data_IF_876581008318
#
_entry.id   IF_876581008318
#
_cell.length_a   1.000
_cell.length_b   1.000
_cell.length_c   1.000
_cell.angle_alpha   90.00
_cell.angle_beta   90.00
_cell.angle_gamma   90.00
#
_symmetry.space_group_name_H-M   'P 1'
#
loop_
_entity.id
_entity.type
_entity.pdbx_description
1 polymer ?
#
# COMPACT_ATOMS: atom_id res chain seq x y z
N UNK A 1 2.26 -4.63 -13.74
CA UNK A 1 1.73 -2.84 -13.25
C UNK A 1 0.59 -3.15 -13.47
N UNK A 2 -0.81 -3.52 -12.62
CA UNK A 2 -1.53 -3.34 -12.43
C UNK A 2 -2.33 -2.38 -13.35
N UNK A 3 -3.54 -2.65 -14.21
CA UNK A 3 -4.49 -1.48 -14.67
C UNK A 3 -4.83 -0.48 -14.22
N UNK A 4 -4.88 -0.68 -13.02
CA UNK A 4 -5.34 1.21 -12.46
C UNK A 4 -3.89 2.68 -12.35
N UNK A 5 -3.16 1.69 -12.60
CA UNK A 5 -1.71 2.81 -12.47
C UNK A 5 -1.23 3.32 -13.94
N UNK A 6 -2.03 3.01 -15.47
CA UNK A 6 -1.32 3.29 -16.50
C UNK A 6 -1.97 5.01 -16.23
N UNK A 7 -0.45 5.95 -16.07
CA UNK A 7 -0.95 6.96 -16.34
C UNK A 7 -0.50 7.81 -18.04
N UNK A 8 -1.38 7.78 -18.50
CA UNK A 8 -1.36 8.40 -19.96
C UNK A 8 -0.74 9.78 -19.60
N UNK A 9 0.35 9.73 -19.75
CA UNK A 9 1.13 10.99 -20.22
C UNK A 9 0.59 11.80 -21.46
N UNK A 10 -0.61 12.53 -21.49
CA UNK A 10 -1.09 13.51 -22.31
C UNK A 10 0.15 14.79 -22.36
N UNK A 11 1.13 15.01 -22.53
CA UNK A 11 1.38 16.11 -23.10
C UNK A 11 0.25 17.20 -24.51
N UNK A 12 -0.12 17.68 -23.55
CA UNK A 12 -0.88 18.75 -24.48
C UNK A 12 -0.47 20.04 -24.10
N UNK A 13 0.59 20.77 -25.24
CA UNK A 13 0.45 22.01 -25.50
C UNK A 13 -0.28 22.54 -26.86
N UNK A 14 -1.18 23.82 -26.45
CA UNK A 14 -1.74 24.22 -27.35
C UNK A 14 -2.48 23.82 -28.81
N UNK A 15 -3.42 24.34 -29.17
CA UNK A 15 -4.38 25.34 -29.82
C UNK A 15 -5.90 25.45 -29.26
N UNK A 16 -6.41 26.71 -30.02
CA UNK A 16 -8.02 27.04 -28.94
C UNK A 16 -9.11 26.75 -29.91
N UNK A 17 -8.93 26.28 -30.98
CA UNK A 17 -10.26 26.29 -31.78
C UNK A 17 -10.40 24.68 -32.10
N UNK A 18 -12.06 24.21 -31.71
CA UNK A 18 -12.79 23.43 -32.56
C UNK A 18 -12.42 22.13 -32.98
N UNK A 19 -12.37 21.25 -31.71
CA UNK A 19 -12.53 19.54 -32.08
C UNK A 19 -14.06 18.96 -31.26
N UNK A 20 -15.22 18.59 -31.78
CA UNK A 20 -16.58 17.87 -31.28
C UNK A 20 -15.78 16.71 -30.34
N UNK A 21 -15.72 17.10 -29.13
CA UNK A 21 -15.73 15.84 -27.78
C UNK A 21 -16.08 14.37 -28.37
N UNK A 22 -15.36 13.78 -28.91
CA UNK A 22 -16.56 12.36 -29.06
C UNK A 22 -16.30 11.76 -27.69
N UNK A 23 -17.12 12.01 -27.08
CA UNK A 23 -17.34 11.24 -25.63
C UNK A 23 -17.08 9.49 -26.04
N UNK A 24 -16.08 9.56 -25.14
CA UNK A 24 -15.69 8.06 -24.89
C UNK A 24 -17.03 7.52 -24.25
N UNK A 25 -17.24 5.90 -24.82
CA UNK A 25 -18.44 5.55 -24.33
C UNK A 25 -18.37 5.09 -22.97
N UNK A 26 -19.13 5.20 -21.91
CA UNK A 26 -18.97 4.61 -20.68
C UNK A 26 -18.61 3.31 -20.57
N UNK A 27 -17.96 2.80 -20.26
CA UNK A 27 -17.49 1.84 -19.67
C UNK A 27 -17.78 1.05 -19.04
N UNK A 28 -18.88 -0.23 -19.34
CA UNK A 28 -19.34 -1.25 -18.98
C UNK A 28 -18.13 -1.43 -17.78
N UNK A 29 -18.81 -2.13 -16.44
CA UNK A 29 -18.34 -2.60 -15.22
C UNK A 29 -17.59 -3.81 -16.17
N UNK A 30 -16.54 -4.13 -15.57
CA UNK A 30 -15.98 -5.31 -15.77
C UNK A 30 -16.74 -6.80 -15.39
N UNK A 31 -15.95 -7.76 -15.87
CA UNK A 31 -16.58 -9.02 -15.25
C UNK A 31 -15.32 -9.26 -14.45
N UNK A 32 -15.53 -9.89 -13.86
CA UNK A 32 -14.10 -11.12 -12.83
C UNK A 32 -13.08 -11.39 -13.59
N UNK A 33 -13.79 -12.39 -15.01
CA UNK A 33 -12.79 -12.97 -15.90
C UNK A 33 -12.13 -11.91 -16.49
N UNK A 34 -12.69 -10.84 -17.03
CA UNK A 34 -11.96 -9.38 -17.85
C UNK A 34 -11.30 -9.06 -16.40
N UNK A 35 -11.38 -8.77 -15.76
CA UNK A 35 -10.49 -8.51 -14.48
C UNK A 35 -9.13 -9.00 -14.36
N UNK A 36 -9.40 -10.41 -14.53
CA UNK A 36 -8.52 -11.67 -14.86
C UNK A 36 -7.00 -11.67 -15.64
N UNK A 37 -8.14 -11.47 -17.04
CA UNK A 37 -7.60 -11.23 -18.38
C UNK A 37 -6.33 -9.83 -18.35
N UNK A 38 -7.15 -9.09 -17.77
CA UNK A 38 -5.97 -7.87 -17.65
C UNK A 38 -5.11 -7.70 -16.11
N UNK A 39 -4.68 -9.12 -15.35
CA UNK A 39 -3.64 -8.77 -14.43
C UNK A 39 -2.64 -8.89 -15.27
N UNK A 40 -2.52 -9.36 -16.12
CA UNK A 40 -1.28 -9.27 -16.94
C UNK A 40 -0.51 -10.84 -16.68
N UNK A 41 0.89 -10.73 -16.39
CA UNK A 41 1.71 -11.87 -16.55
C UNK A 41 2.41 -11.38 -15.11
N UNK A 42 2.20 -12.86 -14.33
CA UNK A 42 2.36 -12.52 -12.27
C UNK A 42 3.71 -13.64 -12.11
N UNK A 43 4.42 -14.13 -13.73
CA UNK A 43 5.27 -14.93 -13.37
C UNK A 43 6.77 -14.48 -12.48
N UNK A 44 6.72 -13.36 -12.81
CA UNK A 44 7.63 -12.05 -12.20
C UNK A 44 7.81 -12.12 -10.59
N UNK A 45 6.33 -12.89 -10.04
CA UNK A 45 6.51 -12.76 -8.72
C UNK A 45 6.54 -14.39 -7.66
N UNK A 46 7.17 -14.92 -8.95
CA UNK A 46 7.68 -16.27 -8.26
C UNK A 46 9.16 -16.58 -8.01
N UNK A 47 10.15 -15.66 -8.44
CA UNK A 47 11.06 -15.64 -7.77
C UNK A 47 12.05 -14.35 -7.07
N UNK A 48 12.25 -15.02 -5.84
CA UNK A 48 12.82 -14.49 -4.81
C UNK A 48 14.14 -13.80 -5.03
N UNK A 49 14.05 -12.56 -5.72
CA UNK A 49 15.18 -11.50 -6.39
C UNK A 49 16.22 -10.74 -5.60
N UNK A 50 15.00 -9.80 -4.60
CA UNK A 50 15.33 -9.15 -3.58
C UNK A 50 15.57 -8.83 -2.32
N UNK A 51 16.21 -8.48 -1.69
CA UNK A 51 16.20 -8.23 -0.54
C UNK A 51 15.37 -6.81 -0.38
N UNK A 52 14.82 -7.21 0.99
CA UNK A 52 13.72 -6.11 1.63
C UNK A 52 14.05 -6.43 3.05
N UNK A 53 14.74 -5.48 3.83
CA UNK A 53 14.69 -4.95 5.00
C UNK A 53 14.53 -3.76 5.98
N UNK A 54 13.87 -4.58 6.95
CA UNK A 54 12.82 -3.78 7.75
C UNK A 54 12.88 -4.29 9.59
N UNK A 55 12.67 -3.11 10.62
CA UNK A 55 13.00 -3.66 12.07
C UNK A 55 11.84 -3.84 12.66
N UNK A 56 11.37 -4.97 13.59
CA UNK A 56 10.41 -5.28 14.07
C UNK A 56 10.24 -4.68 15.57
N UNK A 57 9.40 -4.67 16.75
CA UNK A 57 9.06 -4.72 17.99
C UNK A 57 9.43 -5.95 18.26
N UNK A 58 9.87 -6.57 19.44
CA UNK A 58 10.15 -7.57 19.54
C UNK A 58 8.83 -8.28 20.01
N UNK A 59 7.58 -7.47 20.22
CA UNK A 59 6.27 -8.24 20.65
C UNK A 59 5.70 -8.70 19.05
N UNK A 60 5.81 -7.93 18.42
CA UNK A 60 5.52 -8.40 17.14
C UNK A 60 6.16 -9.25 16.15
N UNK A 61 7.50 -9.60 16.78
CA UNK A 61 8.50 -10.89 15.86
C UNK A 61 8.11 -11.44 16.58
N UNK A 62 7.93 -11.92 17.93
CA UNK A 62 7.23 -12.93 18.83
C UNK A 62 5.68 -13.30 18.15
N UNK A 63 4.47 -12.37 17.92
CA UNK A 63 3.27 -12.95 17.24
C UNK A 63 3.46 -13.50 16.06
N UNK A 64 4.45 -12.79 15.27
CA UNK A 64 4.36 -13.35 13.87
C UNK A 64 5.09 -14.93 13.72
N UNK A 65 6.51 -15.07 14.54
CA UNK A 65 6.83 -16.26 14.84
C UNK A 65 5.57 -17.53 15.38
N UNK A 66 4.75 -17.22 16.14
CA UNK A 66 4.04 -18.03 17.18
C UNK A 66 3.00 -18.24 15.56
N UNK A 67 2.51 -17.11 15.15
CA UNK A 67 1.62 -17.83 13.74
C UNK A 67 1.76 -18.66 13.11
N UNK A 68 3.25 -18.34 12.62
CA UNK A 68 4.04 -18.93 11.43
C UNK A 68 4.02 -20.42 11.93
N UNK A 69 4.55 -20.58 13.39
CA UNK A 69 4.54 -21.99 13.89
C UNK A 69 3.42 -23.01 13.81
N UNK A 70 2.15 -22.31 13.99
CA UNK A 70 0.64 -22.57 13.95
C UNK A 70 0.41 -23.39 12.59
N UNK A 71 0.24 -21.89 11.56
CA UNK A 71 0.87 -22.75 10.76
C UNK A 71 1.08 -23.71 9.84
N UNK A 72 2.46 -23.80 10.22
CA UNK A 72 3.37 -25.03 10.10
C UNK A 72 4.21 -24.38 8.59
N UNK A 73 4.54 -22.50 9.02
CA UNK A 73 5.57 -22.41 7.75
C UNK A 73 6.36 -21.49 8.79
N UNK A 74 7.44 -20.95 7.89
CA UNK A 74 8.53 -20.11 8.53
C UNK A 74 7.73 -18.55 8.17
N UNK A 75 8.23 -17.51 9.45
CA UNK A 75 8.26 -16.51 9.60
C UNK A 75 8.13 -15.91 8.31
N UNK A 76 9.44 -16.52 7.28
CA UNK A 76 9.68 -15.42 5.69
C UNK A 76 8.78 -15.92 5.26
N UNK A 77 8.03 -16.90 4.96
CA UNK A 77 7.09 -17.59 4.03
C UNK A 77 5.52 -16.86 4.73
N UNK A 78 5.35 -16.60 5.47
CA UNK A 78 4.22 -16.34 5.73
C UNK A 78 4.28 -14.21 6.08
N UNK A 79 5.16 -14.08 5.81
CA UNK A 79 5.51 -12.15 5.58
C UNK A 79 5.27 -12.17 4.10
N UNK A 80 5.74 -12.87 3.26
CA UNK A 80 6.11 -12.70 1.94
C UNK A 80 4.19 -12.99 1.26
N UNK A 81 3.64 -13.96 1.82
CA UNK A 81 2.14 -14.56 1.91
C UNK A 81 1.34 -12.98 1.83
N UNK A 82 1.46 -12.28 3.09
CA UNK A 82 0.93 -10.99 3.68
C UNK A 82 0.92 -10.04 2.70
N UNK A 83 2.63 -9.77 2.29
CA UNK A 83 2.80 -8.68 1.39
C UNK A 83 2.53 -8.83 0.18
N UNK A 84 2.24 -10.19 -0.49
CA UNK A 84 1.58 -10.53 -1.77
C UNK A 84 -0.18 -10.15 -1.73
N UNK A 85 -0.64 -10.43 -0.34
CA UNK A 85 -1.92 -10.18 -0.34
C UNK A 85 -2.31 -8.87 0.21
N UNK A 86 -1.33 -7.98 0.83
CA UNK A 86 -1.40 -6.66 1.06
C UNK A 86 -1.45 -6.16 -0.38
N UNK A 87 -0.30 -6.20 -1.34
CA UNK A 87 -0.43 -5.55 -2.72
C UNK A 87 -1.56 -5.70 -4.02
N UNK A 88 -1.46 -7.61 -3.95
CA UNK A 88 -2.93 -7.83 -4.68
C UNK A 88 -3.82 -8.35 -4.36
N UNK A 89 -3.93 -8.31 -3.14
CA UNK A 89 -5.54 -8.83 -2.90
C UNK A 89 -5.19 -10.16 -2.39
N UNK A 90 -6.24 -11.05 -1.45
CA UNK A 90 -6.78 -12.22 -1.33
C UNK A 90 -7.12 -13.23 -2.36
N UNK A 91 -7.69 -12.64 -2.89
CA UNK A 91 -8.47 -13.31 -4.54
C UNK A 91 -7.06 -13.69 -5.73
N UNK A 92 -6.03 -12.74 -5.62
CA UNK A 92 -5.20 -12.89 -6.54
C UNK A 92 -4.31 -13.83 -5.61
N UNK A 93 -3.91 -13.84 -4.72
CA UNK A 93 -3.04 -14.72 -4.06
C UNK A 93 -3.58 -16.50 -3.96
N UNK A 94 -4.83 -16.63 -3.75
CA UNK A 94 -5.55 -17.79 -3.94
C UNK A 94 -5.47 -18.41 -5.15
N UNK A 95 -5.67 -17.45 -6.01
CA UNK A 95 -5.63 -17.91 -7.74
C UNK A 95 -4.34 -18.16 -7.73
N UNK A 96 -3.25 -17.51 -7.73
CA UNK A 96 -1.39 -18.04 -7.74
C UNK A 96 -1.57 -19.36 -7.51
N UNK A 97 -1.99 -19.81 -6.20
CA UNK A 97 -1.41 -20.53 -4.59
C UNK A 97 -2.43 -21.78 -5.97
N UNK A 98 -3.33 -21.64 -6.28
CA UNK A 98 -4.06 -22.67 -7.25
C UNK A 98 -3.29 -23.45 -8.25
N UNK A 99 -3.18 -22.13 -8.83
CA UNK A 99 -2.51 -22.39 -10.43
C UNK A 99 -1.01 -23.06 -10.42
N UNK A 100 -0.30 -22.64 -9.46
CA UNK A 100 1.20 -22.19 -9.51
C UNK A 100 1.40 -22.83 -7.89
N UNK A 101 0.91 -24.02 -7.31
CA UNK A 101 1.29 -24.61 -6.47
C UNK A 101 2.93 -24.60 -5.93
N UNK A 102 3.29 -25.32 -6.60
CA UNK A 102 5.22 -25.35 -6.27
C UNK A 102 6.37 -24.30 -6.52
N UNK A 103 5.77 -23.24 -7.15
CA UNK A 103 7.01 -22.08 -7.26
C UNK A 103 6.37 -21.37 -6.00
N UNK A 104 5.41 -20.82 -5.72
CA UNK A 104 4.69 -20.37 -4.52
C UNK A 104 5.21 -20.85 -2.90
N UNK A 105 5.34 -22.09 -3.13
CA UNK A 105 5.70 -23.22 -1.92
C UNK A 105 7.25 -23.45 -1.63
N UNK A 106 8.06 -22.99 -2.58
CA UNK A 106 9.83 -23.36 -2.91
C UNK A 106 10.20 -22.12 -2.00
N UNK A 107 9.97 -22.12 -0.67
CA UNK A 107 10.38 -21.52 0.58
C UNK A 107 12.08 -21.99 0.61
N UNK A 108 12.18 -23.03 -0.15
CA UNK A 108 13.24 -23.77 0.20
C UNK A 108 14.48 -23.20 -1.33
N UNK A 109 14.63 -22.24 -0.61
CA UNK A 109 15.96 -20.88 -1.45
C UNK A 109 17.13 -21.00 -0.58
N UNK A 110 18.05 -21.63 -1.33
CA UNK A 110 19.88 -21.56 -0.80
C UNK A 110 19.93 -20.76 -0.10
N UNK A 111 21.07 -20.48 0.75
CA UNK A 111 21.11 -19.14 1.62
C UNK A 111 21.62 -18.64 0.81
N UNK A 112 21.15 -17.13 0.48
CA UNK A 112 21.37 -15.82 -0.01
C UNK A 112 22.10 -14.98 0.95
N UNK A 113 23.06 -14.38 0.90
CA UNK A 113 24.19 -13.27 1.18
C UNK A 113 23.71 -11.84 0.13
N UNK A 114 23.41 -11.00 0.79
CA UNK A 114 23.10 -9.38 0.51
C UNK A 114 24.99 -8.37 1.01
N UNK A 115 25.25 -8.58 -0.06
CA UNK A 115 26.64 -7.49 -0.19
C UNK A 115 26.60 -5.99 0.06
N UNK A 116 25.91 -5.88 -0.07
CA UNK A 116 25.19 -3.93 -0.07
C UNK A 116 25.05 -3.78 1.27
N UNK A 117 26.17 -2.87 1.74
CA UNK A 117 26.49 -1.70 2.78
C UNK A 117 26.11 -0.69 2.03
N UNK A 118 24.80 -0.43 2.42
CA UNK A 118 24.64 1.09 1.98
C UNK A 118 25.07 2.55 3.14
N UNK A 119 26.29 2.83 2.58
CA UNK A 119 26.63 3.96 3.52
C UNK A 119 25.84 5.05 3.56
N UNK A 120 25.14 5.71 4.76
CA UNK A 120 24.49 6.41 4.85
C UNK A 120 25.02 7.86 4.13
N UNK A 121 23.94 8.47 3.43
CA UNK A 121 24.21 9.56 2.45
C UNK A 121 25.13 10.87 3.46
N UNK A 122 25.62 11.72 3.30
CA UNK A 122 26.13 12.65 3.82
C UNK A 122 25.28 13.62 4.37
N UNK A 123 24.59 13.72 6.06
CA UNK A 123 23.53 15.17 6.12
C UNK A 123 22.14 14.58 5.96
N UNK A 124 22.42 13.44 5.97
CA UNK A 124 20.72 12.67 6.15
C UNK A 124 20.56 12.02 7.64
N UNK A 125 20.03 11.82 8.28
CA UNK A 125 19.73 11.88 9.73
C UNK A 125 18.76 10.93 9.16
N UNK A 126 18.97 9.36 9.90
CA UNK A 126 17.28 8.64 9.63
C UNK A 126 16.36 8.82 10.84
N UNK A 127 15.14 9.16 10.22
CA UNK A 127 14.29 10.00 11.33
C UNK A 127 14.00 7.71 11.76
N UNK A 128 14.37 7.79 12.74
CA UNK A 128 13.75 6.80 13.18
C UNK A 128 12.45 6.41 14.26
N UNK A 129 11.42 6.89 13.92
CA UNK A 129 10.39 7.31 14.72
C UNK A 129 8.98 6.24 14.10
N UNK A 130 8.93 5.33 14.72
CA UNK A 130 7.86 4.56 15.06
C UNK A 130 7.91 3.93 16.30
N UNK A 131 7.78 4.79 17.09
CA UNK A 131 8.04 4.69 18.93
C UNK A 131 6.13 4.27 19.16
N UNK A 132 5.56 3.04 19.58
CA UNK A 132 4.63 2.92 20.11
C UNK A 132 4.94 2.04 21.32
N UNK A 133 4.65 3.34 22.63
CA UNK A 133 5.19 3.28 24.13
C UNK A 133 4.91 1.66 23.92
N UNK A 134 3.76 1.01 24.07
CA UNK A 134 3.00 -0.61 23.92
C UNK A 134 3.78 -1.53 23.78
N UNK A 135 4.40 -1.20 22.48
CA UNK A 135 5.61 -2.36 21.14
C UNK A 135 7.03 -2.46 21.68
N UNK A 136 7.28 -0.86 22.47
CA UNK A 136 8.52 -0.75 22.71
C UNK A 136 9.23 -0.47 21.59
N UNK A 137 11.00 -0.67 21.80
CA UNK A 137 11.48 -0.17 20.77
C UNK A 137 11.68 -1.11 19.32
N UNK A 138 11.85 -0.85 18.20
CA UNK A 138 12.04 -1.76 16.93
C UNK A 138 13.70 -2.75 16.84
N UNK A 139 13.70 -3.68 17.32
CA UNK A 139 15.30 -4.01 17.52
C UNK A 139 15.41 -5.34 17.25
N UNK A 140 14.71 -5.92 16.35
CA UNK A 140 14.28 -7.61 15.84
C UNK A 140 14.61 -7.22 14.00
N UNK A 141 15.84 -7.48 13.84
CA UNK A 141 16.01 -6.68 12.36
C UNK A 141 15.75 -7.76 11.24
N UNK A 142 14.53 -7.82 10.30
CA UNK A 142 13.77 -8.72 9.25
C UNK A 142 14.88 -8.10 8.53
N UNK A 143 14.98 -9.70 7.74
CA UNK A 143 15.56 -9.57 5.98
C UNK A 143 15.07 -10.62 5.04
N UNK A 144 14.28 -10.04 4.11
CA UNK A 144 13.34 -10.93 3.45
C UNK A 144 13.52 -10.96 1.89
N UNK A 145 13.89 -11.87 1.37
CA UNK A 145 13.82 -12.26 0.34
C UNK A 145 12.36 -12.04 -0.83
N UNK A 146 12.29 -11.41 -1.55
CA UNK A 146 10.93 -11.29 -2.27
C UNK A 146 11.28 -10.94 -4.15
N UNK A 147 10.18 -10.92 -4.87
CA UNK A 147 9.83 -10.41 -5.82
C UNK A 147 10.32 -8.97 -6.44
N UNK A 148 11.13 -8.37 -7.17
CA UNK A 148 11.42 -7.33 -7.32
C UNK A 148 10.15 -6.26 -7.64
N UNK A 149 9.07 -7.09 -8.68
CA UNK A 149 7.66 -5.98 -8.52
C UNK A 149 7.54 -5.79 -7.44
N UNK A 150 7.16 -7.21 -6.43
CA UNK A 150 6.31 -6.72 -4.97
C UNK A 150 7.19 -5.43 -4.16
N UNK A 151 8.92 -5.58 -4.48
CA UNK A 151 9.29 -4.31 -3.70
C UNK A 151 9.33 -2.97 -4.05
N UNK A 152 9.11 -3.34 -5.63
CA UNK A 152 8.60 -1.94 -6.44
C UNK A 152 7.00 -1.32 -5.74
N UNK A 153 6.12 -2.00 -6.17
CA UNK A 153 4.47 -2.08 -5.83
C UNK A 153 4.36 -1.44 -4.12
N UNK A 154 5.04 -2.51 -3.08
CA UNK A 154 4.85 -1.72 -1.77
C UNK A 154 6.10 -0.16 -1.75
N UNK A 155 6.98 0.33 -2.28
CA UNK A 155 7.28 1.30 -2.52
C UNK A 155 6.84 2.50 -3.40
N UNK A 156 5.92 1.95 -4.21
CA UNK A 156 4.84 3.05 -4.69
C UNK A 156 3.92 3.46 -3.35
N UNK A 157 3.82 2.12 -2.82
CA UNK A 157 2.15 2.29 -1.77
C UNK A 157 2.82 2.95 -0.26
N UNK A 158 4.07 3.19 0.01
CA UNK A 158 4.87 3.70 0.76
C UNK A 158 5.31 4.85 0.35
N UNK A 159 5.43 5.61 -1.46
CA UNK A 159 5.08 7.08 -1.00
C UNK A 159 3.76 7.21 -1.00
N UNK A 160 2.62 6.66 -2.02
CA UNK A 160 1.20 7.26 -1.29
C UNK A 160 0.73 7.33 -0.02
N UNK A 161 1.65 6.90 0.88
CA UNK A 161 1.19 7.09 2.24
C UNK A 161 2.70 8.26 2.83
N UNK A 162 3.15 8.55 2.21
CA UNK A 162 3.96 9.72 2.79
C UNK A 162 5.33 8.80 3.73
N UNK A 163 5.33 7.75 3.54
CA UNK A 163 6.29 6.61 4.15
C UNK A 163 7.34 6.30 3.67
N UNK A 164 8.76 5.73 4.20
CA UNK A 164 9.44 5.22 3.89
C UNK A 164 9.30 3.84 3.82
N UNK A 165 9.82 2.73 2.70
CA UNK A 165 9.44 1.35 2.45
C UNK A 165 9.40 0.51 3.32
N UNK A 166 10.53 0.58 4.48
CA UNK A 166 10.76 0.06 5.54
C UNK A 166 9.77 0.68 6.72
N UNK A 167 9.69 1.83 6.89
CA UNK A 167 8.35 2.06 7.79
C UNK A 167 6.91 1.76 7.53
N UNK A 168 6.49 1.89 6.13
CA UNK A 168 5.24 1.10 5.70
C UNK A 168 5.03 -0.32 5.83
N UNK A 169 6.25 -0.92 5.53
CA UNK A 169 6.03 -1.81 5.64
C UNK A 169 6.10 -2.46 7.14
N UNK A 170 6.71 -1.81 8.14
CA UNK A 170 6.80 -2.22 9.01
C UNK A 170 5.11 -2.10 9.84
N UNK A 171 4.83 -0.86 9.71
CA UNK A 171 3.41 -0.37 10.08
C UNK A 171 2.15 -1.32 9.56
N UNK A 172 2.19 -1.66 8.05
CA UNK A 172 1.06 -2.91 7.84
C UNK A 172 1.61 -3.96 8.40
N UNK A 173 2.57 -4.79 8.36
CA UNK A 173 2.73 -5.46 9.25
C UNK A 173 2.13 -5.60 10.89
N UNK A 174 2.82 -4.68 11.55
CA UNK A 174 2.25 -4.73 12.81
C UNK A 174 0.75 -4.56 13.09
N UNK A 175 -0.30 -3.66 11.94
CA UNK A 175 -1.41 -3.47 12.10
C UNK A 175 -2.09 -5.41 11.36
N UNK A 176 -1.24 -5.83 10.49
CA UNK A 176 -2.31 -6.91 9.99
C UNK A 176 -2.34 -7.90 11.45
N UNK A 177 -0.70 -8.14 11.67
CA UNK A 177 -0.80 -9.56 12.72
C UNK A 177 -1.33 -9.00 13.92
N UNK A 178 -1.55 -7.75 14.58
CA UNK A 178 -1.51 -7.32 15.84
C UNK A 178 -2.49 -6.64 16.17
N UNK A 179 -3.54 -6.16 14.72
CA UNK A 179 -4.70 -4.85 15.09
C UNK A 179 -4.67 -3.49 14.53
N UNK A 180 -5.25 -3.31 14.09
CA UNK A 180 -5.14 -1.62 13.91
C UNK A 180 -4.55 -0.98 14.68
N UNK A 181 -5.00 -1.18 16.26
CA UNK A 181 -4.81 -0.69 17.54
C UNK A 181 -4.26 -0.53 17.90
N UNK A 182 -2.97 -1.49 17.94
CA UNK A 182 -1.46 -1.63 18.40
C UNK A 182 -0.79 -0.47 17.80
N UNK A 183 -1.55 0.45 16.82
CA UNK A 183 -0.74 1.38 16.12
C UNK A 183 -1.10 2.53 16.11
N UNK A 184 -0.51 4.23 16.49
CA UNK A 184 -1.44 5.12 16.68
C UNK A 184 -2.27 5.26 15.26
N UNK A 185 -3.28 6.29 15.48
CA UNK A 185 -4.32 5.94 14.60
C UNK A 185 -3.67 7.37 13.49
N UNK A 186 -3.19 7.15 12.19
CA UNK A 186 -2.99 7.91 11.07
C UNK A 186 -4.36 8.23 10.93
N UNK A 187 -5.06 9.74 11.02
CA UNK A 187 -6.18 10.39 10.71
C UNK A 187 -6.65 9.37 8.87
N UNK A 188 -5.14 10.41 8.31
CA UNK A 188 -5.29 9.62 6.81
C UNK A 188 -5.27 8.44 6.16
N UNK A 189 -5.44 7.54 7.18
CA UNK A 189 -5.14 5.88 6.57
C UNK A 189 -6.79 5.53 7.03
N UNK A 190 -8.02 6.05 7.63
CA UNK A 190 -8.88 5.88 8.17
C UNK A 190 -9.91 6.84 8.15
N UNK A 191 -9.54 8.08 7.97
CA UNK A 191 -10.84 9.46 6.94
C UNK A 191 -11.26 8.70 5.62
N UNK A 192 -12.28 7.71 6.06
CA UNK A 192 -13.45 8.27 4.67
C UNK A 192 -14.22 9.01 5.35
N UNK A 193 -14.56 10.18 4.84
CA UNK A 193 -15.13 10.95 4.95
C UNK A 193 -16.70 10.44 5.13
N UNK A 194 -17.65 10.70 6.74
CA UNK A 194 -18.56 9.92 6.31
C UNK A 194 -19.43 11.22 5.42
N UNK A 195 -20.13 10.90 5.18
CA UNK A 195 -20.94 11.39 4.22
C UNK A 195 -22.22 11.47 4.94
N UNK A 196 -22.89 12.75 5.26
CA UNK A 196 -24.15 12.88 6.03
C UNK A 196 -25.33 11.90 5.73
N UNK A 197 -25.35 11.67 4.26
CA UNK A 197 -25.71 9.98 4.01
C UNK A 197 -25.12 9.16 4.52
N UNK A 198 -24.17 8.52 4.83
CA UNK A 198 -23.51 7.26 5.60
C UNK A 198 -23.97 7.57 7.22
N UNK A 199 -24.09 8.65 7.56
CA UNK A 199 -24.57 8.57 8.77
C UNK A 199 -25.97 8.47 9.59
N UNK A 200 -26.75 8.99 7.96
CA UNK A 200 -27.99 8.83 8.11
C UNK A 200 -28.70 7.36 8.15
N UNK A 201 -27.64 6.37 7.16
CA UNK A 201 -28.10 4.88 6.90
C UNK A 201 -27.65 4.41 8.06
N UNK A 202 -26.58 4.69 8.45
CA UNK A 202 -26.36 3.64 10.13
C UNK A 202 -27.09 4.14 11.09
N UNK A 203 -27.95 5.10 11.00
CA UNK A 203 -29.24 5.37 12.06
C UNK A 203 -30.47 4.79 11.84
N UNK A 204 -30.65 4.55 10.76
CA UNK A 204 -32.25 3.92 10.50
C UNK A 204 -32.91 5.16 9.54
N UNK A 205 -32.25 6.18 9.63
CA UNK A 205 -32.88 7.34 8.92
C UNK A 205 -33.23 7.27 7.25
N UNK A 206 -34.20 7.62 6.90
CA UNK A 206 -34.38 7.81 5.28
C UNK A 206 -33.58 8.36 4.75
N UNK A 207 -32.74 7.56 4.10
CA UNK A 207 -31.96 8.31 3.15
C UNK A 207 -32.40 8.92 1.76
N UNK A 208 -32.62 10.20 0.95
CA UNK A 208 -33.44 10.23 -0.33
C UNK A 208 -32.15 10.04 -1.21
N UNK A 209 -32.54 9.17 -1.73
CA UNK A 209 -31.80 8.32 -3.08
C UNK A 209 -32.16 8.62 -4.16
N UNK A 210 -31.41 9.81 -4.69
CA UNK A 210 -31.27 10.35 -5.69
C UNK A 210 -30.19 10.48 -6.61
N UNK A 211 -30.96 10.17 -7.68
CA UNK A 211 -29.03 10.07 -9.05
C UNK A 211 -28.56 11.22 -9.13
N UNK A 212 -27.60 11.61 -8.73
CA UNK A 212 -26.77 12.71 -8.77
C UNK A 212 -26.16 12.97 -10.18
N UNK A 213 -26.49 14.28 -10.58
CA UNK A 213 -25.54 14.12 -12.43
C UNK A 213 -24.01 14.27 -12.10
N UNK A 214 -23.51 14.09 -13.19
CA UNK A 214 -21.98 14.40 -13.04
C UNK A 214 -21.45 15.70 -13.06
N UNK A 215 -22.49 16.76 -13.37
CA UNK A 215 -22.02 17.73 -12.57
C UNK A 215 -21.78 18.12 -11.07
N UNK A 216 -23.00 17.51 -10.80
CA UNK A 216 -23.43 17.76 -9.39
C UNK A 216 -22.20 17.36 -8.56
N UNK A 217 -21.78 16.21 -9.29
CA UNK A 217 -21.02 15.34 -8.31
C UNK A 217 -19.69 16.12 -8.59
N UNK A 218 -19.33 16.72 -9.75
CA UNK A 218 -18.14 17.34 -9.86
C UNK A 218 -18.12 18.56 -9.06
N UNK A 219 -19.05 19.41 -8.41
CA UNK A 219 -19.13 20.45 -7.76
C UNK A 219 -19.13 20.35 -6.38
N UNK A 220 -19.43 19.14 -5.74
CA UNK A 220 -19.36 18.64 -4.91
C UNK A 220 -17.87 18.58 -3.86
N UNK A 221 -17.75 18.47 -2.65
CA UNK A 221 -16.58 18.41 -2.15
C UNK A 221 -15.66 16.97 -2.23
N UNK A 222 -17.01 16.02 -2.54
CA UNK A 222 -15.93 15.11 -2.37
C UNK A 222 -15.40 14.45 -4.17
N UNK A 223 -16.03 15.53 -4.72
CA UNK A 223 -15.63 15.87 -6.45
C UNK A 223 -14.38 16.95 -6.49
N UNK A 224 -14.08 17.65 -5.49
CA UNK A 224 -12.80 18.49 -5.52
C UNK A 224 -12.08 18.14 -4.92
N UNK A 225 -10.49 18.32 -6.01
CA UNK A 225 -9.61 18.05 -6.39
C UNK A 225 -8.64 19.39 -5.64
N UNK A 226 -8.21 18.99 -4.12
CA UNK A 226 -7.67 20.43 -4.25
C UNK A 226 -6.17 19.95 -4.16
N UNK A 227 -5.75 20.68 -4.88
CA UNK A 227 -3.56 20.37 -5.11
C UNK A 227 -3.26 21.59 -4.44
N UNK A 228 -2.20 21.35 -2.92
CA UNK A 228 -1.48 22.53 -2.79
C UNK A 228 -0.23 21.72 -2.63
N UNK A 229 0.48 22.81 -3.26
CA UNK A 229 1.71 22.26 -3.66
C UNK A 229 2.60 23.75 -2.29
N UNK A 230 3.39 23.19 -1.26
CA UNK A 230 4.35 23.64 0.01
C UNK A 230 5.50 23.86 -0.37
N UNK A 231 6.09 24.98 -0.20
CA UNK A 231 7.32 25.21 -0.47
C UNK A 231 8.43 24.61 1.08
N UNK A 232 9.37 24.39 0.97
CA UNK A 232 10.51 23.48 1.97
C UNK A 232 10.38 24.32 2.97
N UNK A 233 10.47 25.57 3.25
CA UNK A 233 10.49 27.20 4.20
C UNK A 233 9.05 27.32 4.54
N UNK A 234 7.82 26.70 3.98
CA UNK A 234 6.81 26.76 5.05
C UNK A 234 6.99 26.66 6.37
N UNK A 235 5.60 27.59 7.44
CA UNK A 235 5.85 27.54 8.85
C UNK A 235 5.38 26.28 8.97
N UNK A 236 4.42 25.31 8.13
CA UNK A 236 3.65 23.74 8.13
C UNK A 236 5.17 22.75 8.03
N UNK A 237 6.10 23.02 7.25
CA UNK A 237 7.44 22.50 6.94
C UNK A 237 8.21 22.72 8.09
N UNK A 238 8.44 23.77 8.78
CA UNK A 238 8.70 24.51 10.30
C UNK A 238 8.59 23.95 11.44
N UNK A 239 7.53 23.74 11.73
CA UNK A 239 6.68 23.62 12.85
C UNK A 239 6.63 21.79 12.94
N UNK A 240 6.82 20.93 12.02
CA UNK A 240 6.79 19.58 11.50
C UNK A 240 8.86 19.42 12.34
N UNK A 241 9.70 20.39 12.42
CA UNK A 241 10.64 20.34 12.89
C UNK A 241 10.93 21.01 14.18
N UNK A 242 10.38 21.75 14.96
CA UNK A 242 10.25 22.30 15.93
C UNK A 242 9.39 21.40 17.06
N UNK A 243 8.52 20.44 17.07
CA UNK A 243 8.08 19.74 17.75
C UNK A 243 9.33 18.23 18.17
N UNK A 244 9.95 18.41 17.96
CA UNK A 244 11.33 17.26 18.41
C UNK A 244 12.37 18.29 19.74
#
# INVERSE_FOLDING_TARGET
MWPFFKNKQRTINLDPLSIPQKQEPRRRPLTLDQLMDHMGDISDLFEDDVALKFWLPDPADQAIRELAKHYGMTMSRMLRNFLVVHCYGLYVFEWIRANHPDDFLSGDSDIRFSLRVEEPSPGKVRVTTYWVPELGKNIKPVKLWIPTRLKEDLGLLAEHAGLTPSNYVREITIARFMGHGTLPMRPEMLEADPTAAAEDWNEDRDVPWREASLSEYKESEAGKLEREWVDENSEEALQAKLSD
#
